data_IF_764620757940
#
_entry.id   IF_764620757940
#
_cell.length_a   1.000
_cell.length_b   1.000
_cell.length_c   1.000
_cell.angle_alpha   90.00
_cell.angle_beta   90.00
_cell.angle_gamma   90.00
#
_symmetry.space_group_name_H-M   'P 1'
#
loop_
_entity.id
_entity.type
_entity.pdbx_description
1 polymer ?
#
# COMPACT_ATOMS: atom_id res chain seq x y z
N UNK A 1 -22.66 2.72 -20.12
CA UNK A 1 -21.23 3.36 -20.41
C UNK A 1 -20.14 3.26 -19.39
N UNK A 2 -18.94 3.64 -19.71
CA UNK A 2 -17.50 3.72 -18.97
C UNK A 2 -17.90 5.27 -18.85
N UNK A 3 -17.22 5.92 -17.52
CA UNK A 3 -17.04 7.06 -17.15
C UNK A 3 -15.88 7.21 -16.22
N UNK A 4 -15.29 8.29 -16.09
CA UNK A 4 -14.04 8.54 -15.04
C UNK A 4 -14.91 8.30 -13.61
N UNK A 5 -13.86 7.72 -12.46
CA UNK A 5 -14.72 7.85 -11.33
C UNK A 5 -13.57 7.72 -10.43
N UNK A 6 -13.27 8.66 -9.99
CA UNK A 6 -12.56 9.18 -8.31
C UNK A 6 -12.93 8.28 -6.97
N UNK A 7 -12.40 7.30 -7.06
CA UNK A 7 -12.21 6.76 -5.60
C UNK A 7 -11.85 7.45 -4.27
N UNK A 8 -12.49 7.40 -3.72
CA UNK A 8 -12.21 7.89 -1.93
C UNK A 8 -10.71 7.39 -1.36
N UNK A 9 -10.23 6.35 -2.08
CA UNK A 9 -8.87 6.30 -1.21
C UNK A 9 -8.88 5.72 0.20
N UNK A 10 -10.22 5.22 0.29
CA UNK A 10 -10.28 4.68 1.84
C UNK A 10 -10.66 3.57 1.71
N UNK A 11 -10.36 2.15 2.66
CA UNK A 11 -10.68 0.88 2.71
C UNK A 11 -10.26 -0.18 3.60
N UNK A 12 -9.94 -1.18 3.69
CA UNK A 12 -9.98 -2.05 4.95
C UNK A 12 -9.13 -3.32 4.65
N UNK A 13 -8.63 -3.67 5.17
CA UNK A 13 -7.22 -4.66 4.96
C UNK A 13 -8.27 -5.94 4.94
N UNK A 14 -8.64 -6.94 3.67
CA UNK A 14 -8.49 -8.21 4.03
C UNK A 14 -7.64 -9.29 4.26
N UNK A 15 -6.36 -8.90 3.82
CA UNK A 15 -5.68 -9.98 4.35
C UNK A 15 -3.90 -9.21 4.07
N UNK A 16 -3.30 -9.85 4.50
CA UNK A 16 -2.05 -9.31 4.56
C UNK A 16 -0.55 -10.45 4.48
N UNK A 17 0.32 -10.23 3.84
CA UNK A 17 2.19 -10.60 4.64
C UNK A 17 3.28 -9.48 4.85
N UNK A 18 3.97 -10.39 5.59
CA UNK A 18 5.37 -9.76 5.42
C UNK A 18 6.45 -10.33 4.77
N UNK A 19 6.68 -9.14 3.81
CA UNK A 19 7.76 -9.84 2.72
C UNK A 19 8.89 -9.17 3.65
N UNK A 20 9.67 -10.49 3.86
CA UNK A 20 10.81 -10.61 4.48
C UNK A 20 12.13 -10.69 3.47
N UNK A 21 12.32 -11.44 2.40
CA UNK A 21 12.90 -11.62 1.50
C UNK A 21 12.17 -10.78 0.35
N UNK A 22 13.00 -9.37 0.00
CA UNK A 22 11.98 -8.95 -1.25
C UNK A 22 13.13 -8.96 -3.10
N UNK A 23 12.25 -8.83 -3.82
CA UNK A 23 13.16 -8.77 -5.16
C UNK A 23 13.97 -7.79 -4.97
N UNK A 24 14.65 -8.18 -6.40
CA UNK A 24 15.78 -6.67 -6.42
C UNK A 24 15.27 -5.52 -6.59
N UNK A 25 15.50 -4.66 -6.17
CA UNK A 25 15.34 -3.32 -5.67
C UNK A 25 14.15 -2.96 -4.65
N UNK A 26 13.70 -3.31 -4.46
CA UNK A 26 12.72 -3.72 -3.04
C UNK A 26 13.60 -3.71 -1.33
N UNK A 27 14.74 -3.82 -1.33
CA UNK A 27 15.46 -4.34 -0.80
C UNK A 27 15.39 -2.93 0.76
N UNK A 28 15.41 -1.84 0.39
CA UNK A 28 15.51 -0.94 1.50
C UNK A 28 14.47 -0.99 2.00
N UNK A 29 12.92 -1.57 1.76
CA UNK A 29 11.72 -1.52 2.63
C UNK A 29 11.20 -2.97 3.47
N UNK A 30 12.48 -4.18 3.39
CA UNK A 30 12.59 -5.01 4.00
C UNK A 30 12.75 -4.73 5.80
N UNK A 31 11.87 -5.27 6.66
CA UNK A 31 10.47 -6.10 6.27
C UNK A 31 9.68 -4.98 5.89
N UNK A 32 8.38 -5.38 5.18
CA UNK A 32 7.51 -4.34 4.92
C UNK A 32 5.75 -5.35 4.50
N UNK A 33 5.18 -4.40 5.36
CA UNK A 33 3.44 -5.29 4.79
C UNK A 33 3.18 -5.21 3.19
N UNK A 34 2.51 -6.41 2.84
CA UNK A 34 1.91 -5.96 1.46
C UNK A 34 0.40 -6.07 2.32
N UNK A 35 -0.97 -5.92 1.39
CA UNK A 35 -1.98 -6.21 1.98
C UNK A 35 -3.15 -6.45 0.44
N UNK A 36 -4.25 -7.13 0.42
CA UNK A 36 -5.30 -6.31 0.00
C UNK A 36 -5.96 -5.84 0.30
N UNK A 37 -6.09 -4.49 -0.14
CA UNK A 37 -7.48 -3.65 0.60
C UNK A 37 -8.36 -3.79 -0.29
N UNK A 38 -9.35 -3.89 0.16
CA UNK A 38 -10.91 -4.05 -0.02
C UNK A 38 -11.33 -2.23 0.05
N UNK A 39 -11.05 -1.37 -1.00
CA UNK A 39 -11.81 -0.03 -0.58
C UNK A 39 -13.38 0.41 -0.77
N UNK A 40 -13.56 1.31 -0.30
CA UNK A 40 -15.26 1.69 -0.08
C UNK A 40 -16.13 1.09 -0.89
N UNK A 41 -15.53 1.41 -2.31
CA UNK A 41 -16.26 1.44 -3.81
C UNK A 41 -16.51 0.11 -4.08
N UNK A 42 -16.08 -1.09 -3.55
CA UNK A 42 -15.90 -2.04 -3.87
C UNK A 42 -14.40 -3.09 -4.07
N UNK A 43 -13.71 -2.00 -5.17
CA UNK A 43 -12.69 -2.78 -5.38
C UNK A 43 -11.60 -3.36 -4.73
N UNK A 44 -11.00 -4.25 -4.74
CA UNK A 44 -10.24 -5.02 -3.95
C UNK A 44 -8.29 -4.60 -4.88
N UNK A 45 -7.38 -4.15 -4.32
CA UNK A 45 -6.58 -3.32 -4.46
C UNK A 45 -5.02 -4.23 -4.10
N UNK A 46 -3.81 -4.54 -4.12
CA UNK A 46 -2.52 -5.09 -3.73
C UNK A 46 -1.67 -3.97 -3.75
N UNK A 47 -1.71 -3.21 -2.43
CA UNK A 47 -0.80 -2.50 -1.99
C UNK A 47 0.47 -2.91 -0.59
N UNK A 48 1.28 -2.59 -0.58
CA UNK A 48 2.05 -2.30 0.38
C UNK A 48 1.23 -1.30 1.85
N UNK A 49 1.45 -1.56 2.94
CA UNK A 49 1.12 -0.90 3.85
C UNK A 49 2.36 -0.23 4.56
N UNK A 50 2.22 1.05 4.89
CA UNK A 50 3.40 1.95 5.92
C UNK A 50 2.51 2.80 6.75
N UNK A 51 3.23 3.14 7.62
CA UNK A 51 3.16 4.14 8.67
C UNK A 51 2.52 2.97 9.75
N UNK A 52 3.02 1.57 9.94
CA UNK A 52 2.25 0.67 10.85
C UNK A 52 2.66 -0.46 11.27
N UNK A 53 2.99 -0.88 12.22
CA UNK A 53 3.74 -1.71 12.72
C UNK A 53 2.84 -3.19 12.49
N UNK A 54 3.92 -4.45 12.17
CA UNK A 54 3.67 -5.83 11.55
C UNK A 54 2.59 -6.33 11.86
N UNK A 55 3.10 -6.01 13.81
CA UNK A 55 2.07 -6.94 14.91
C UNK A 55 0.45 -6.17 14.98
N UNK A 56 0.41 -4.77 14.33
CA UNK A 56 -1.04 -4.28 14.61
C UNK A 56 -1.86 -4.29 13.73
N UNK A 57 -1.83 -4.76 12.59
CA UNK A 57 -2.18 -5.59 11.33
C UNK A 57 -2.63 -6.13 11.62
N UNK A 58 -4.51 -6.21 10.94
CA UNK A 58 -5.26 -7.00 11.35
C UNK A 58 -6.68 -6.84 10.25
N UNK A 59 -7.09 -7.76 9.92
CA UNK A 59 -8.51 -8.12 9.28
C UNK A 59 -9.28 -7.09 9.66
N UNK A 60 -10.14 -5.92 8.34
CA UNK A 60 -10.74 -5.54 8.57
C UNK A 60 -10.02 -3.88 9.35
N UNK A 61 -8.84 -3.60 9.26
CA UNK A 61 -8.14 -2.50 10.09
C UNK A 61 -8.65 -1.70 9.09
N UNK A 62 -9.00 -0.57 9.40
CA UNK A 62 -9.37 0.39 8.33
C UNK A 62 -8.17 1.40 7.61
N UNK A 63 -7.72 2.04 6.53
CA UNK A 63 -6.69 2.05 5.65
C UNK A 63 -6.92 3.39 4.93
N UNK A 64 -6.20 4.68 4.71
CA UNK A 64 -6.37 5.68 4.00
C UNK A 64 -5.30 5.29 2.40
N UNK A 65 -5.28 5.79 1.57
CA UNK A 65 -4.47 6.10 0.58
C UNK A 65 -3.64 6.79 0.51
N UNK A 66 -2.12 6.55 0.25
CA UNK A 66 -1.41 7.83 0.69
C UNK A 66 -0.34 7.69 -0.47
N UNK A 67 0.17 8.80 -1.14
CA UNK A 67 1.07 9.00 -2.23
C UNK A 67 2.55 8.65 -1.71
N UNK A 68 3.59 7.28 -1.80
CA UNK A 68 4.59 7.29 -1.19
C UNK A 68 5.69 6.63 -3.06
N UNK A 69 7.12 7.27 -2.46
CA UNK A 69 8.01 6.69 -3.34
C UNK A 69 7.90 5.07 -3.01
N UNK A 70 7.74 4.61 -4.28
CA UNK A 70 7.85 3.24 -4.55
C UNK A 70 9.08 2.56 -4.46
N UNK A 71 9.42 3.31 -5.52
CA UNK A 71 11.21 2.52 -6.24
C UNK A 71 11.73 3.78 -6.54
N UNK A 72 13.33 3.83 -6.16
CA UNK A 72 14.32 5.28 -6.99
C UNK A 72 14.98 4.07 -7.84
N UNK A 73 15.34 4.28 -9.03
CA UNK A 73 15.97 3.35 -10.14
C UNK A 73 18.08 4.22 -9.81
N UNK A 74 18.59 3.89 -10.56
CA UNK A 74 19.97 3.94 -9.96
C UNK A 74 20.23 5.64 -9.76
N UNK A 75 21.30 6.51 -9.46
CA UNK A 75 21.83 7.83 -9.32
C UNK A 75 20.86 8.86 -10.02
N UNK A 76 21.23 8.62 -11.14
CA UNK A 76 20.61 9.23 -12.03
C UNK A 76 19.46 8.93 -12.75
N UNK A 77 18.61 8.29 -12.15
CA UNK A 77 17.04 7.54 -12.29
C UNK A 77 15.86 7.83 -12.02
N UNK A 78 14.87 7.48 -12.52
CA UNK A 78 13.49 8.32 -12.01
C UNK A 78 13.15 7.70 -10.46
N UNK A 79 12.66 8.20 -10.28
CA UNK A 79 11.37 8.42 -8.73
C UNK A 79 10.30 7.45 -9.17
N UNK A 80 9.75 7.07 -9.23
CA UNK A 80 8.53 6.34 -8.89
C UNK A 80 7.56 6.34 -7.59
N UNK A 81 6.73 7.49 -8.26
CA UNK A 81 5.66 7.42 -7.13
C UNK A 81 4.63 6.80 -7.17
N UNK A 82 3.89 6.29 -5.97
CA UNK A 82 2.59 5.34 -6.62
C UNK A 82 2.17 5.39 -5.14
N UNK A 83 0.92 4.59 -5.09
CA UNK A 83 0.13 4.60 -3.92
C UNK A 83 0.69 3.37 -2.87
N UNK A 84 0.69 3.58 -1.13
CA UNK A 84 0.37 2.83 -0.56
C UNK A 84 -1.13 3.09 0.96
N UNK A 85 -0.68 2.47 1.43
CA UNK A 85 -2.05 2.41 2.26
C UNK A 85 -1.59 2.59 3.88
N UNK A 86 -1.64 3.43 4.54
CA UNK A 86 -1.58 3.41 6.14
C UNK A 86 -2.92 3.60 7.32
N UNK A 87 -2.96 3.19 8.21
CA UNK A 87 -3.45 3.92 9.17
C UNK A 87 -4.78 5.24 9.47
N UNK A 88 -5.39 5.64 9.03
CA UNK A 88 -6.05 6.60 9.51
C UNK A 88 -5.53 7.81 10.17
N UNK A 89 -5.16 8.51 10.03
CA UNK A 89 -4.61 10.10 10.92
C UNK A 89 -5.98 10.09 11.79
N UNK A 90 -5.85 10.63 13.48
CA UNK A 90 -6.78 11.23 14.26
C UNK A 90 -6.75 12.30 14.36
#
# INVERSE_FOLDING_TARGET
DIEDFQFSGKGKVVSWTIVRNPPSGYEYYKPYPIALVELEEGPVVLAQLTDVDPEEIDFGMEVEMVTRKVREFEEDGIILYGYKFRPPIK
#
